data_IF_008622711382
#
_entry.id   IF_008622711382
#
_cell.length_a   1.000
_cell.length_b   1.000
_cell.length_c   1.000
_cell.angle_alpha   90.00
_cell.angle_beta   90.00
_cell.angle_gamma   90.00
#
_symmetry.space_group_name_H-M   'P 1'
#
loop_
_entity.id
_entity.type
_entity.pdbx_description
1 polymer ?
#
# COMPACT_ATOMS: atom_id res chain seq x y z
N UNK A 1 -17.78 18.83 4.61
CA UNK A 1 -17.69 18.63 3.32
C UNK A 1 -16.08 19.54 3.03
N UNK A 2 -15.25 19.21 2.04
CA UNK A 2 -14.15 19.87 1.61
C UNK A 2 -14.69 21.31 1.17
N UNK A 3 -14.09 22.31 1.40
CA UNK A 3 -14.15 24.09 0.95
C UNK A 3 -13.56 23.86 -0.23
N UNK A 4 -14.22 24.90 -1.09
CA UNK A 4 -13.68 25.00 -2.62
C UNK A 4 -12.10 25.13 -2.55
N UNK A 5 -11.49 25.89 -1.29
CA UNK A 5 -10.09 25.85 -1.89
C UNK A 5 -8.96 24.83 -1.33
N UNK A 6 -9.94 24.36 -0.22
CA UNK A 6 -9.40 22.80 -0.40
C UNK A 6 -9.49 21.98 -0.82
N UNK A 7 -10.45 21.92 -1.63
CA UNK A 7 -10.72 20.70 -3.14
C UNK A 7 -9.52 21.16 -4.40
N UNK A 8 -9.39 22.68 -4.67
CA UNK A 8 -8.37 23.00 -4.98
C UNK A 8 -6.92 22.44 -5.20
N UNK A 9 -6.70 22.91 -3.73
CA UNK A 9 -4.95 22.36 -3.05
C UNK A 9 -4.86 21.03 -3.29
N UNK A 10 -5.90 20.41 -3.17
CA UNK A 10 -5.84 18.66 -3.24
C UNK A 10 -5.79 18.29 -4.52
N UNK A 11 -6.74 19.10 -5.12
CA UNK A 11 -6.54 18.52 -7.09
C UNK A 11 -5.07 19.00 -7.28
N UNK A 12 -4.80 20.14 -7.10
CA UNK A 12 -3.12 20.33 -7.70
C UNK A 12 -2.26 19.72 -7.44
N UNK A 13 -1.96 19.36 -5.95
CA UNK A 13 -1.35 18.31 -5.50
C UNK A 13 -1.37 16.67 -6.35
N UNK A 14 -2.34 16.15 -6.63
CA UNK A 14 -2.79 15.37 -7.45
C UNK A 14 -2.02 15.65 -8.73
N UNK A 15 -2.81 16.30 -9.25
CA UNK A 15 -2.17 16.62 -10.91
C UNK A 15 -0.55 16.86 -10.70
N UNK A 16 0.17 17.29 -10.20
CA UNK A 16 1.44 17.75 -9.62
C UNK A 16 1.95 16.05 -9.79
N UNK A 17 1.63 15.48 -8.70
CA UNK A 17 2.01 14.08 -8.82
C UNK A 17 2.01 13.10 -9.88
N UNK A 18 0.87 13.19 -10.49
CA UNK A 18 0.49 12.06 -11.31
C UNK A 18 0.85 12.30 -12.86
N UNK A 19 1.52 14.44 -13.01
CA UNK A 19 2.11 14.98 -14.07
C UNK A 19 3.69 14.23 -14.18
N UNK A 20 4.52 14.32 -12.82
CA UNK A 20 5.80 13.81 -12.51
C UNK A 20 5.62 12.20 -13.03
N UNK A 21 5.14 11.54 -12.40
CA UNK A 21 4.82 10.76 -12.64
C UNK A 21 5.08 10.00 -13.66
N UNK A 22 3.87 10.39 -14.75
CA UNK A 22 3.70 10.48 -16.22
C UNK A 22 4.93 10.91 -16.82
N UNK A 23 5.70 12.28 -16.79
CA UNK A 23 6.90 12.59 -16.99
C UNK A 23 8.46 11.45 -16.92
N UNK A 24 7.87 10.95 -15.63
CA UNK A 24 8.86 9.70 -15.56
C UNK A 24 8.58 8.70 -16.21
N UNK A 25 7.73 8.00 -16.28
CA UNK A 25 7.77 7.21 -17.29
C UNK A 25 7.83 7.77 -18.94
N UNK A 26 7.69 8.95 -18.98
CA UNK A 26 8.32 9.32 -20.93
C UNK A 26 9.72 9.29 -20.71
N UNK A 27 10.13 10.09 -19.74
CA UNK A 27 11.74 10.10 -20.01
C UNK A 27 12.30 8.64 -19.59
N UNK A 28 11.90 8.05 -18.93
CA UNK A 28 12.57 6.74 -18.96
C UNK A 28 12.07 5.83 -20.21
N UNK A 29 10.81 5.92 -21.42
CA UNK A 29 10.66 5.41 -22.23
C UNK A 29 11.61 6.19 -23.27
N UNK A 30 12.12 7.51 -23.41
CA UNK A 30 13.01 8.00 -23.83
C UNK A 30 14.31 7.78 -23.67
N UNK A 31 14.71 7.25 -23.08
CA UNK A 31 16.16 7.09 -22.50
C UNK A 31 16.50 5.52 -23.04
N UNK A 32 15.33 4.93 -23.66
CA UNK A 32 15.19 3.20 -23.80
C UNK A 32 15.11 2.57 -22.49
N UNK A 33 15.24 2.89 -21.58
CA UNK A 33 15.56 2.21 -19.77
C UNK A 33 14.47 1.14 -20.12
N UNK A 34 12.84 0.96 -20.93
CA UNK A 34 12.21 0.07 -20.58
C UNK A 34 12.49 -1.09 -22.03
N UNK A 35 13.19 -0.54 -22.51
CA UNK A 35 13.20 -1.79 -24.16
C UNK A 35 14.22 -3.03 -23.90
N UNK A 36 14.50 -3.25 -22.55
CA UNK A 36 15.29 -4.53 -22.61
C UNK A 36 14.98 -5.78 -21.86
N UNK A 37 14.31 -5.64 -20.96
CA UNK A 37 13.61 -7.34 -20.87
C UNK A 37 12.15 -8.14 -20.94
N UNK A 38 11.08 -8.00 -20.96
CA UNK A 38 10.40 -8.28 -21.24
C UNK A 38 9.67 -8.35 -22.09
N UNK A 39 9.85 -10.14 -22.35
CA UNK A 39 8.76 -10.37 -23.66
C UNK A 39 7.39 -10.90 -22.90
N UNK A 40 6.78 -9.81 -22.85
CA UNK A 40 5.24 -10.28 -21.92
C UNK A 40 4.14 -9.39 -22.43
N UNK A 41 4.60 -8.12 -23.49
CA UNK A 41 3.25 -7.50 -24.19
C UNK A 41 4.06 -6.61 -25.34
N UNK A 42 3.83 -6.96 -26.71
CA UNK A 42 3.90 -6.21 -27.67
C UNK A 42 3.24 -5.15 -27.86
N UNK A 43 2.56 -4.58 -26.21
CA UNK A 43 1.09 -3.84 -26.03
C UNK A 43 1.79 -2.51 -25.71
N UNK A 44 1.71 -1.37 -26.19
CA UNK A 44 1.68 -0.16 -26.22
C UNK A 44 3.42 0.44 -25.56
N UNK A 45 2.89 2.02 -26.40
CA UNK A 45 4.62 2.85 -25.67
C UNK A 45 3.74 3.31 -24.32
N UNK A 46 3.26 3.07 -23.57
CA UNK A 46 2.80 3.05 -22.14
C UNK A 46 2.85 2.09 -21.18
N UNK A 47 3.61 0.91 -21.71
CA UNK A 47 3.76 -0.24 -21.09
C UNK A 47 4.24 -0.22 -19.86
N UNK A 48 4.95 0.62 -19.14
CA UNK A 48 5.12 0.59 -17.79
C UNK A 48 3.87 0.98 -16.75
N UNK A 49 3.25 1.56 -17.52
CA UNK A 49 1.90 1.35 -16.42
C UNK A 49 0.88 0.10 -16.48
N UNK A 50 1.40 -0.45 -17.35
CA UNK A 50 0.74 -2.00 -17.56
C UNK A 50 1.52 -3.42 -17.43
N UNK A 51 2.48 -2.74 -16.60
CA UNK A 51 2.97 -4.37 -16.52
C UNK A 51 3.32 -5.14 -15.16
N UNK A 52 3.77 -6.30 -15.26
CA UNK A 52 3.73 -7.02 -13.94
C UNK A 52 2.23 -7.76 -13.53
N UNK A 53 1.78 -7.26 -12.35
CA UNK A 53 0.54 -7.94 -12.00
C UNK A 53 -0.67 -7.23 -13.10
N UNK A 54 -0.57 -6.17 -13.72
CA UNK A 54 -1.89 -6.06 -14.89
C UNK A 54 -2.18 -7.09 -16.20
N UNK A 55 -0.77 -8.27 -16.34
CA UNK A 55 -0.97 -8.73 -17.23
C UNK A 55 -1.90 -10.27 -16.62
N UNK A 56 -1.87 -10.36 -15.22
CA UNK A 56 -2.75 -10.93 -14.55
C UNK A 56 -4.78 -10.72 -14.36
N UNK A 57 -4.57 -9.63 -14.06
CA UNK A 57 -6.00 -9.06 -14.34
C UNK A 57 -5.93 -9.22 -15.59
N UNK A 58 -5.31 -8.83 -16.57
CA UNK A 58 -6.02 -8.96 -17.83
C UNK A 58 -6.09 -10.46 -18.48
N UNK A 59 -5.26 -11.20 -18.07
CA UNK A 59 -5.62 -12.63 -18.41
C UNK A 59 -6.82 -12.85 -17.58
N UNK A 60 -7.02 -12.58 -16.08
CA UNK A 60 -8.28 -13.15 -15.69
C UNK A 60 -9.64 -12.38 -16.59
N UNK A 61 -9.69 -11.18 -16.50
CA UNK A 61 -10.71 -10.67 -17.64
C UNK A 61 -11.19 -11.21 -18.83
N UNK A 62 -9.96 -11.86 -19.59
CA UNK A 62 -10.42 -12.43 -20.83
C UNK A 62 -10.46 -13.63 -20.65
N UNK A 63 -10.11 -14.39 -20.00
CA UNK A 63 -10.17 -16.19 -20.04
C UNK A 63 -10.89 -16.76 -18.43
N UNK A 64 -11.41 -15.56 -17.60
CA UNK A 64 -12.06 -15.92 -16.04
C UNK A 64 -10.95 -16.63 -15.37
N UNK A 65 -11.44 -16.77 -14.33
CA UNK A 65 -10.39 -17.97 -13.42
C UNK A 65 -10.75 -19.79 -13.54
N UNK A 66 -9.54 -20.17 -13.73
CA UNK A 66 -9.29 -21.81 -14.23
C UNK A 66 -10.32 -22.66 -13.41
N UNK A 67 -11.07 -23.33 -13.88
CA UNK A 67 -11.75 -24.88 -13.34
C UNK A 67 -10.83 -25.68 -12.52
N UNK A 68 -9.64 -25.21 -11.79
CA UNK A 68 -8.73 -25.87 -11.36
C UNK A 68 -8.05 -25.39 -10.47
N UNK A 69 -7.75 -26.51 -9.39
CA UNK A 69 -7.12 -25.95 -8.14
C UNK A 69 -5.87 -25.66 -8.04
N UNK A 70 -5.01 -25.75 -8.82
CA UNK A 70 -3.72 -25.14 -8.85
C UNK A 70 -3.33 -23.62 -9.53
N UNK A 71 -4.60 -23.05 -9.73
CA UNK A 71 -4.63 -21.55 -10.36
C UNK A 71 -3.95 -20.38 -9.78
N UNK A 72 -2.92 -19.90 -9.89
CA UNK A 72 -2.40 -18.75 -9.65
C UNK A 72 -2.98 -17.44 -9.70
N UNK A 73 -4.35 -17.55 -10.31
CA UNK A 73 -5.33 -16.24 -10.75
C UNK A 73 -5.86 -16.13 -9.56
N UNK A 74 -6.18 -17.23 -8.61
CA UNK A 74 -6.96 -16.99 -7.32
C UNK A 74 -5.96 -16.01 -6.47
N UNK A 75 -4.99 -15.75 -6.68
CA UNK A 75 -4.59 -14.79 -6.01
C UNK A 75 -5.12 -13.46 -6.18
N UNK A 76 -5.25 -13.27 -7.06
CA UNK A 76 -6.17 -11.36 -7.54
C UNK A 76 -7.26 -11.80 -7.64
N UNK A 77 -8.41 -10.66 -6.43
CA UNK A 77 -9.20 -10.47 -6.56
C UNK A 77 -10.43 -10.03 -7.52
N UNK A 78 -11.59 -10.34 -7.67
CA UNK A 78 -12.70 -10.27 -8.99
C UNK A 78 -12.49 -8.64 -9.80
N UNK A 79 -12.89 -7.66 -8.30
CA UNK A 79 -13.36 -6.24 -9.05
C UNK A 79 -12.97 -5.84 -10.25
N UNK A 80 -11.06 -6.03 -10.02
CA UNK A 80 -10.28 -5.04 -11.58
C UNK A 80 -10.53 -5.82 -12.94
N UNK A 81 -10.89 -7.51 -12.75
CA UNK A 81 -10.56 -8.05 -13.79
C UNK A 81 -12.02 -8.16 -14.24
N UNK A 82 -13.18 -7.55 -13.70
CA UNK A 82 -14.33 -7.30 -14.34
C UNK A 82 -14.29 -6.44 -14.56
N UNK A 83 -14.10 -5.40 -14.34
CA UNK A 83 -13.79 -3.59 -15.40
C UNK A 83 -13.22 -3.92 -16.10
N UNK A 84 -11.67 -4.45 -16.39
CA UNK A 84 -11.36 -4.67 -17.76
C UNK A 84 -11.88 -5.37 -18.75
N UNK A 85 -12.71 -6.38 -18.50
CA UNK A 85 -13.66 -7.41 -18.65
C UNK A 85 -14.44 -6.41 -19.41
N UNK A 86 -15.59 -5.67 -18.63
CA UNK A 86 -16.65 -5.12 -19.00
C UNK A 86 -16.02 -3.93 -19.97
N UNK A 87 -15.07 -3.05 -20.07
CA UNK A 87 -14.04 -2.46 -21.64
C UNK A 87 -14.11 -2.68 -22.30
N UNK A 88 -13.77 -4.68 -22.39
CA UNK A 88 -13.58 -5.05 -23.55
C UNK A 88 -11.85 -5.00 -24.14
N UNK A 89 -11.66 -6.00 -24.46
CA UNK A 89 -10.03 -5.94 -25.20
C UNK A 89 -9.77 -5.05 -26.02
N UNK A 90 -10.60 -4.25 -26.28
CA UNK A 90 -9.76 -2.97 -27.25
C UNK A 90 -9.51 -1.88 -26.52
N UNK A 91 -10.18 -1.41 -25.05
CA UNK A 91 -10.62 -0.86 -24.66
C UNK A 91 -10.19 -0.28 -23.05
N UNK A 92 -9.73 -1.51 -22.44
CA UNK A 92 -9.05 -2.36 -21.65
C UNK A 92 -7.72 -1.59 -20.60
N UNK A 93 -7.36 -0.77 -21.54
CA UNK A 93 -5.45 0.02 -21.55
C UNK A 93 -6.52 1.33 -20.82
N UNK A 94 -7.09 1.68 -21.84
CA UNK A 94 -7.71 3.25 -21.70
C UNK A 94 -8.58 3.29 -20.57
N UNK A 95 -9.43 2.31 -20.31
CA UNK A 95 -10.36 2.22 -19.15
C UNK A 95 -9.44 1.75 -17.97
N UNK A 96 -8.49 1.05 -18.03
CA UNK A 96 -8.18 0.81 -16.96
C UNK A 96 -7.04 1.91 -16.39
N UNK A 97 -6.07 2.79 -17.65
CA UNK A 97 -5.57 3.71 -16.99
C UNK A 97 -6.02 4.35 -16.17
N UNK A 98 -6.96 5.13 -17.12
CA UNK A 98 -7.93 6.53 -17.17
C UNK A 98 -8.98 6.08 -15.49
N UNK A 99 -9.16 5.19 -15.14
CA UNK A 99 -9.85 4.44 -13.87
C UNK A 99 -8.41 4.70 -12.63
N UNK A 100 -7.83 3.71 -13.15
CA UNK A 100 -6.53 3.87 -12.08
C UNK A 100 -6.17 5.45 -11.46
N UNK A 101 -6.25 6.57 -12.21
CA UNK A 101 -5.77 7.81 -12.22
C UNK A 101 -7.14 8.75 -11.85
N UNK A 102 -8.25 8.57 -12.15
CA UNK A 102 -9.67 9.18 -11.34
C UNK A 102 -10.00 8.04 -10.16
N UNK A 103 -9.41 6.53 -9.58
CA UNK A 103 -9.63 6.21 -8.20
C UNK A 103 -8.18 6.81 -7.53
N UNK A 104 -6.96 7.25 -8.28
CA UNK A 104 -6.16 7.95 -7.12
C UNK A 104 -6.15 9.29 -6.94
N UNK A 105 -6.60 9.63 -7.81
CA UNK A 105 -7.77 11.21 -7.44
C UNK A 105 -8.78 11.36 -5.83
N UNK A 106 -9.53 10.32 -6.32
CA UNK A 106 -10.38 10.10 -5.62
C UNK A 106 -9.71 9.41 -4.04
N UNK A 107 -8.18 8.65 -3.83
CA UNK A 107 -7.99 8.25 -3.09
C UNK A 107 -6.96 9.47 -1.96
N UNK A 108 -6.27 10.23 -2.94
CA UNK A 108 -5.73 11.96 -2.46
C UNK A 108 -6.98 12.29 -1.58
N UNK A 109 -8.31 12.85 -2.44
CA UNK A 109 -9.52 13.44 -1.54
C UNK A 109 -9.79 12.77 -0.49
N UNK A 110 -10.30 11.40 -0.68
CA UNK A 110 -10.78 10.26 0.48
C UNK A 110 -9.48 10.56 1.94
N UNK A 111 -8.30 10.07 1.54
CA UNK A 111 -7.51 10.42 2.98
C UNK A 111 -7.49 11.91 3.60
N UNK A 112 -7.47 12.68 2.48
CA UNK A 112 -7.58 13.80 3.01
C UNK A 112 -9.31 14.33 3.62
N UNK A 113 -10.26 14.10 3.09
CA UNK A 113 -11.64 14.27 3.87
C UNK A 113 -11.03 13.23 5.29
N UNK A 114 -10.59 12.34 5.92
CA UNK A 114 -10.43 11.51 7.00
C UNK A 114 -10.19 12.35 7.83
N UNK A 115 -8.95 13.68 7.51
CA UNK A 115 -8.89 14.60 8.62
C UNK A 115 -8.77 15.91 8.26
N UNK A 116 -9.74 16.31 8.48
CA UNK A 116 -10.20 17.56 8.48
C UNK A 116 -9.13 19.01 8.60
N UNK A 117 -8.44 18.64 9.88
CA UNK A 117 -7.75 19.73 10.02
C UNK A 117 -5.99 20.05 9.69
N UNK A 118 -6.04 18.65 8.38
CA UNK A 118 -4.63 18.45 8.17
C UNK A 118 -4.72 18.34 6.43
N UNK A 119 -6.07 18.73 5.90
CA UNK A 119 -6.17 18.01 4.90
C UNK A 119 -5.28 18.24 3.31
N UNK A 120 -4.60 19.21 3.67
CA UNK A 120 -2.98 19.28 2.46
C UNK A 120 -2.14 18.43 2.77
N UNK A 121 -1.82 18.51 4.18
CA UNK A 121 -0.88 17.46 4.77
C UNK A 121 -1.07 16.02 4.25
N UNK A 122 -2.37 15.62 4.42
CA UNK A 122 -2.87 14.30 3.89
C UNK A 122 -2.73 14.19 2.98
N UNK A 123 -2.81 14.95 1.81
CA UNK A 123 -2.81 14.60 0.37
C UNK A 123 -1.12 14.97 0.18
N UNK A 124 -0.29 15.49 0.33
CA UNK A 124 1.65 16.03 0.14
C UNK A 124 1.84 14.45 0.93
N UNK A 125 1.45 13.75 1.87
CA UNK A 125 1.64 12.86 2.97
C UNK A 125 1.55 11.57 1.89
N UNK A 126 0.39 11.70 1.07
CA UNK A 126 -0.02 10.44 -0.05
C UNK A 126 1.25 10.68 -1.28
N UNK A 127 1.35 11.62 -1.83
CA UNK A 127 1.86 11.99 -3.05
C UNK A 127 3.32 11.63 -2.60
N UNK A 128 4.37 12.16 -1.35
CA UNK A 128 5.76 11.84 -1.14
C UNK A 128 6.40 10.31 -0.81
N UNK A 129 4.86 9.38 -0.43
CA UNK A 129 4.92 8.24 -0.10
C UNK A 129 5.73 7.79 -1.40
N UNK A 130 7.10 6.58 -0.56
CA UNK A 130 7.71 6.20 -1.64
C UNK A 130 7.25 5.16 -2.69
N UNK A 131 6.16 4.42 -2.27
CA UNK A 131 5.09 3.26 -3.67
C UNK A 131 3.93 4.09 -4.00
N UNK A 132 3.88 5.66 -4.11
CA UNK A 132 2.71 5.89 -4.32
C UNK A 132 2.50 5.67 -6.07
N UNK A 133 3.53 5.80 -6.62
CA UNK A 133 3.59 5.32 -7.90
C UNK A 133 2.46 4.42 -8.48
N UNK A 134 2.31 3.31 -7.87
CA UNK A 134 1.63 2.28 -7.72
C UNK A 134 0.43 3.22 -8.03
N UNK A 135 -0.22 3.81 -7.93
CA UNK A 135 -1.75 4.72 -7.24
C UNK A 135 -1.51 4.97 -9.59
N UNK A 136 -0.51 5.57 -10.16
CA UNK A 136 -0.62 5.69 -11.41
C UNK A 136 -0.58 4.52 -12.55
N UNK A 137 -0.35 3.28 -11.98
CA UNK A 137 -0.07 2.14 -12.43
C UNK A 137 -1.65 1.46 -12.52
N UNK A 138 -2.07 0.77 -13.63
CA UNK A 138 -3.59 0.32 -14.17
C UNK A 138 -3.47 -0.90 -13.39
N UNK A 139 -3.69 -0.99 -11.57
CA UNK A 139 -4.26 -1.81 -10.71
C UNK A 139 -5.09 -1.37 -10.17
N UNK A 140 -5.84 -2.42 -8.97
CA UNK A 140 -6.85 -1.91 -8.08
C UNK A 140 -6.26 -1.62 -7.36
N UNK A 141 -4.64 -1.42 -6.50
CA UNK A 141 -4.33 -0.41 -5.64
C UNK A 141 -5.03 0.74 -5.53
N UNK A 142 -4.99 1.66 -6.83
CA UNK A 142 -5.96 3.32 -6.24
C UNK A 142 -7.22 3.18 -5.95
N UNK A 143 -7.91 2.19 -6.51
CA UNK A 143 -9.41 2.14 -6.35
C UNK A 143 -9.69 1.33 -4.83
N UNK A 144 -8.84 0.82 -4.65
CA UNK A 144 -8.94 -0.28 -3.43
C UNK A 144 -8.65 0.62 -1.94
N UNK A 145 -7.54 1.61 -2.09
CA UNK A 145 -7.45 2.63 -0.99
C UNK A 145 -8.07 3.95 -1.38
N UNK A 146 -8.89 4.29 -2.73
CA UNK A 146 -9.88 5.25 -2.29
C UNK A 146 -10.92 5.12 -1.95
N UNK A 147 -11.39 3.34 -2.28
CA UNK A 147 -13.09 2.58 -0.90
C UNK A 147 -12.77 3.22 0.16
N UNK A 148 -10.75 2.37 0.48
CA UNK A 148 -10.81 2.61 1.99
C UNK A 148 -10.97 3.60 2.88
N UNK A 149 -10.26 4.72 2.02
CA UNK A 149 -10.32 6.28 2.58
C UNK A 149 -11.68 6.83 2.83
N UNK A 150 -12.83 6.46 1.83
CA UNK A 150 -13.76 6.93 1.38
C UNK A 150 -15.01 6.62 2.85
N UNK A 151 -14.49 5.14 3.12
CA UNK A 151 -15.20 4.50 3.79
C UNK A 151 -14.90 4.84 5.31
N UNK A 152 -13.25 5.14 5.85
CA UNK A 152 -12.90 5.82 7.03
C UNK A 152 -13.69 7.41 7.52
N UNK A 153 -13.85 8.21 5.98
CA UNK A 153 -14.21 9.46 6.01
C UNK A 153 -15.84 9.49 6.20
N UNK A 154 -16.08 8.52 5.82
CA UNK A 154 -17.47 8.39 5.85
C UNK A 154 -18.13 7.64 7.23
N UNK A 155 -17.57 6.96 8.16
CA UNK A 155 -17.04 6.29 9.34
C UNK A 155 -17.19 7.43 10.42
N UNK A 156 -16.04 7.91 9.64
CA UNK A 156 -16.41 9.32 10.87
C UNK A 156 -17.47 10.29 10.87
N UNK A 157 -17.94 10.38 9.77
CA UNK A 157 -19.15 10.87 9.58
C UNK A 157 -20.39 10.59 10.26
N UNK A 158 -20.28 9.33 11.05
CA UNK A 158 -21.71 8.86 11.36
C UNK A 158 -22.39 8.04 10.52
N UNK A 159 -21.71 7.50 9.23
CA UNK A 159 -22.55 7.12 7.99
C UNK A 159 -22.18 5.43 7.82
N UNK A 160 -22.63 4.62 8.86
CA UNK A 160 -21.77 3.70 8.80
C UNK A 160 -22.18 2.37 7.83
N UNK A 161 -23.18 2.58 7.15
CA UNK A 161 -23.63 1.78 6.01
C UNK A 161 -23.29 1.93 4.75
N UNK A 162 -22.90 3.34 4.27
CA UNK A 162 -22.25 3.94 3.25
C UNK A 162 -20.51 3.79 3.33
N UNK A 163 -20.14 3.62 4.63
CA UNK A 163 -18.87 3.20 4.97
C UNK A 163 -18.48 1.78 4.65
N UNK A 164 -19.49 1.11 5.11
CA UNK A 164 -19.12 -0.28 4.80
C UNK A 164 -19.59 -0.76 3.22
N UNK A 165 -20.31 -0.36 2.82
CA UNK A 165 -20.34 -0.57 1.12
C UNK A 165 -19.11 -0.18 1.05
N UNK A 166 -18.59 1.03 0.58
CA UNK A 166 -17.18 1.18 0.57
C UNK A 166 -15.83 0.11 1.30
N UNK A 167 -16.18 0.06 1.89
CA UNK A 167 -15.63 -1.30 2.37
C UNK A 167 -15.50 -2.33 1.33
N UNK A 168 -16.55 -2.84 1.23
CA UNK A 168 -16.92 -3.60 0.57
C UNK A 168 -16.30 -3.86 -1.00
N UNK A 169 -16.27 -3.01 -1.77
CA UNK A 169 -15.74 -2.77 -2.97
C UNK A 169 -14.19 -2.75 -2.33
N UNK A 170 -13.51 -2.08 -1.24
CA UNK A 170 -12.12 -2.21 -1.17
C UNK A 170 -11.88 -3.88 -1.35
N UNK A 171 -12.47 -4.33 -0.29
CA UNK A 171 -12.53 -5.68 0.23
C UNK A 171 -12.16 -6.87 -1.36
N UNK A 172 -13.47 -6.13 -2.14
CA UNK A 172 -13.72 -6.81 -3.81
C UNK A 172 -12.47 -6.32 -4.65
N UNK A 173 -11.57 -5.48 -4.10
CA UNK A 173 -10.64 -4.88 -5.29
C UNK A 173 -9.56 -5.47 -4.33
N UNK A 174 -9.13 -5.86 -3.59
CA UNK A 174 -7.98 -6.24 -2.94
C UNK A 174 -8.25 -7.13 -2.04
N UNK A 175 -7.79 -8.46 -1.27
CA UNK A 175 -8.31 -9.21 -0.13
C UNK A 175 -7.43 -8.80 0.83
N UNK A 176 -6.48 -7.49 1.41
CA UNK A 176 -6.31 -7.01 2.35
C UNK A 176 -7.43 -6.02 3.04
N UNK A 177 -8.18 -5.73 1.88
CA UNK A 177 -9.40 -4.60 1.69
C UNK A 177 -10.34 -4.90 3.03
N UNK A 178 -10.25 -6.22 2.88
CA UNK A 178 -11.37 -6.77 4.36
C UNK A 178 -11.25 -6.16 5.88
N UNK A 179 -9.51 -6.16 5.98
CA UNK A 179 -8.93 -5.70 7.07
C UNK A 179 -9.96 -3.55 7.57
N UNK A 180 -10.32 -2.74 6.83
CA UNK A 180 -11.19 -2.20 6.79
C UNK A 180 -12.60 -2.47 7.73
N UNK A 181 -13.05 -3.64 8.09
CA UNK A 181 -13.63 -3.92 8.90
C UNK A 181 -13.52 -3.44 10.49
N UNK A 182 -12.32 -3.69 10.91
CA UNK A 182 -12.11 -3.54 11.96
C UNK A 182 -11.95 -2.13 12.88
N UNK A 183 -11.78 -1.19 12.13
CA UNK A 183 -12.03 0.30 12.58
C UNK A 183 -13.95 0.26 12.33
N UNK A 184 -14.31 -0.12 11.54
CA UNK A 184 -15.81 -0.05 11.44
C UNK A 184 -16.57 -0.75 12.13
N UNK A 185 -16.30 -2.09 12.61
CA UNK A 185 -16.26 -2.71 13.75
C UNK A 185 -16.30 -2.13 15.07
N UNK A 186 -14.86 -1.39 15.41
CA UNK A 186 -14.58 -0.59 16.33
C UNK A 186 -15.44 0.55 16.76
N UNK A 187 -15.72 1.24 15.80
CA UNK A 187 -17.01 2.04 15.93
C UNK A 187 -18.48 1.80 15.70
N UNK A 188 -18.45 1.22 15.46
CA UNK A 188 -19.79 0.10 15.90
C UNK A 188 -20.65 -0.23 16.74
N UNK A 189 -19.32 -0.28 17.92
CA UNK A 189 -20.36 -0.24 19.21
C UNK A 189 -21.16 0.89 19.68
N UNK A 190 -20.56 1.77 19.12
CA UNK A 190 -21.97 2.60 19.70
C UNK A 190 -22.85 3.36 18.64
N UNK A 191 -23.04 2.63 17.85
CA UNK A 191 -23.97 3.04 16.15
C UNK A 191 -24.93 1.93 16.49
N UNK A 192 -25.15 1.02 17.12
CA UNK A 192 -26.12 -0.16 17.37
C UNK A 192 -26.34 -1.28 15.90
N UNK A 193 -27.48 -1.69 15.40
CA UNK A 193 -27.19 -2.44 14.48
C UNK A 193 -26.84 -2.16 13.15
N UNK A 194 -27.18 -0.81 12.86
CA UNK A 194 -26.47 0.31 11.47
C UNK A 194 -25.08 -0.14 11.24
N UNK A 195 -24.53 0.20 12.48
CA UNK A 195 -22.72 -0.10 12.90
C UNK A 195 -22.49 -1.16 12.39
N UNK A 196 -23.27 -1.87 12.94
CA UNK A 196 -22.63 -3.61 12.99
C UNK A 196 -22.45 -4.16 11.46
N UNK A 197 -23.53 -3.74 10.83
CA UNK A 197 -24.38 -4.30 9.14
C UNK A 197 -23.09 -3.40 8.31
N UNK A 198 -22.76 -2.24 8.81
CA UNK A 198 -21.74 -1.38 7.97
C UNK A 198 -20.57 -2.05 7.89
N UNK A 199 -19.79 -2.67 9.39
CA UNK A 199 -18.60 -3.68 9.65
C UNK A 199 -19.14 -4.77 8.97
N UNK A 200 -20.14 -5.60 8.75
CA UNK A 200 -19.76 -6.75 7.98
C UNK A 200 -19.96 -6.71 6.26
N UNK A 201 -20.22 -5.91 5.73
CA UNK A 201 -19.81 -5.65 4.83
C UNK A 201 -19.19 -6.16 3.90
N UNK A 202 -17.85 -5.35 4.39
CA UNK A 202 -16.30 -5.72 3.69
C UNK A 202 -16.05 -7.23 4.19
N UNK A 203 -16.80 -8.44 5.15
CA UNK A 203 -16.12 -9.51 5.68
C UNK A 203 -17.19 -10.42 4.99
N UNK A 204 -18.36 -10.09 4.33
CA UNK A 204 -19.47 -10.76 4.01
C UNK A 204 -18.81 -10.65 2.45
N UNK A 205 -18.64 -9.56 1.97
CA UNK A 205 -17.85 -9.58 0.36
C UNK A 205 -16.50 -10.44 0.03
N UNK A 206 -15.42 -10.53 1.08
CA UNK A 206 -14.36 -11.22 0.71
C UNK A 206 -14.64 -12.69 1.01
N UNK A 207 -15.34 -13.10 1.75
CA UNK A 207 -16.35 -14.43 2.15
C UNK A 207 -17.27 -15.19 0.82
N UNK A 208 -17.49 -13.97 0.47
CA UNK A 208 -18.27 -14.52 -1.18
C UNK A 208 -17.20 -14.60 -2.08
N UNK A 209 -16.05 -13.87 -2.26
CA UNK A 209 -14.87 -14.00 -3.53
C UNK A 209 -14.79 -15.60 -2.79
N UNK A 210 -13.97 -15.81 -1.68
CA UNK A 210 -13.94 -17.49 -1.19
C UNK A 210 -14.52 -18.05 -1.94
N UNK A 211 -16.08 -18.48 -1.07
CA UNK A 211 -17.57 -18.80 -1.96
C UNK A 211 -17.31 -19.28 -3.40
N UNK A 212 -16.89 -18.29 -3.97
CA UNK A 212 -16.62 -18.19 -5.62
C UNK A 212 -15.69 -18.73 -6.06
N UNK A 213 -14.45 -18.62 -5.55
CA UNK A 213 -12.84 -19.27 -5.93
C UNK A 213 -13.53 -20.99 -5.13
N UNK A 214 -13.95 -20.97 -4.55
CA UNK A 214 -13.98 -22.65 -3.99
C UNK A 214 -14.78 -23.12 -5.19
N UNK A 215 -16.16 -22.65 -5.40
CA UNK A 215 -17.11 -23.21 -6.04
C UNK A 215 -16.65 -23.35 -7.86
N UNK A 216 -15.29 -22.56 -8.09
CA UNK A 216 -14.86 -22.78 -9.20
C UNK A 216 -13.89 -23.65 -9.79
N UNK A 217 -13.07 -23.73 -8.54
CA UNK A 217 -11.59 -24.39 -7.97
C UNK A 217 -12.22 -25.89 -7.45
N UNK A 218 -13.17 -26.36 -7.14
CA UNK A 218 -13.60 -27.14 -6.19
C UNK A 218 -12.56 -27.60 -5.21
N UNK A 219 -12.10 -26.28 -4.27
CA UNK A 219 -10.82 -26.16 -3.38
C UNK A 219 -11.24 -25.00 -2.49
N UNK A 220 -11.38 -25.63 -1.29
CA UNK A 220 -11.36 -24.52 -0.44
C UNK A 220 -10.56 -23.55 -0.24
N UNK A 221 -9.32 -23.79 0.03
CA UNK A 221 -8.48 -23.04 0.25
C UNK A 221 -7.55 -22.57 -1.17
N UNK A 222 -8.20 -22.46 -2.04
CA UNK A 222 -7.84 -22.14 -3.61
C UNK A 222 -6.84 -20.74 -3.53
N UNK A 223 -7.67 -19.37 -2.53
CA UNK A 223 -7.10 -18.00 -2.28
C UNK A 223 -5.48 -18.68 -1.60
N UNK A 224 -5.37 -19.24 -0.62
CA UNK A 224 -4.50 -19.37 0.25
C UNK A 224 -3.14 -20.37 -0.54
N UNK A 225 -3.96 -21.31 -1.07
CA UNK A 225 -2.71 -21.90 -2.07
C UNK A 225 -2.14 -21.11 -3.64
N UNK A 226 -2.70 -20.52 -4.08
CA UNK A 226 -2.49 -19.43 -5.11
C UNK A 226 -1.17 -18.61 -3.72
N UNK A 227 -1.59 -17.82 -2.80
CA UNK A 227 -0.70 -16.81 -1.88
C UNK A 227 0.64 -17.54 -1.93
N UNK A 228 0.58 -18.60 -1.54
CA UNK A 228 1.75 -19.96 -0.81
C UNK A 228 2.16 -20.34 -2.57
N UNK A 229 1.81 -20.28 -3.78
CA UNK A 229 2.45 -20.59 -4.95
C UNK A 229 3.10 -18.99 -5.64
N UNK A 230 2.74 -17.79 -4.64
CA UNK A 230 3.57 -16.22 -5.06
C UNK A 230 4.91 -16.04 -4.09
N UNK A 231 4.72 -17.47 -3.68
CA UNK A 231 6.27 -16.98 -2.01
C UNK A 231 5.28 -16.58 -1.06
N UNK A 232 4.02 -16.39 -0.75
CA UNK A 232 4.25 -15.84 0.91
C UNK A 232 3.46 -16.77 1.46
N UNK A 233 3.84 -16.77 2.51
CA UNK A 233 3.83 -18.14 3.72
C UNK A 233 3.18 -17.92 4.86
N UNK A 234 2.53 -17.05 4.58
CA UNK A 234 1.64 -16.82 6.11
C UNK A 234 2.06 -16.84 7.23
N UNK A 235 1.50 -17.48 8.21
CA UNK A 235 2.31 -17.48 9.84
C UNK A 235 4.09 -17.94 9.74
N UNK A 236 4.24 -18.91 8.59
CA UNK A 236 5.32 -19.84 8.22
C UNK A 236 6.31 -18.54 8.20
N UNK A 237 5.60 -17.46 7.68
CA UNK A 237 6.94 -16.21 6.93
C UNK A 237 8.03 -15.86 8.77
N UNK A 238 7.23 -16.10 9.44
CA UNK A 238 8.05 -15.75 10.70
C UNK A 238 9.48 -16.16 10.91
N UNK A 239 9.08 -17.30 10.73
CA UNK A 239 10.50 -18.47 10.44
C UNK A 239 11.54 -18.19 9.46
N UNK A 240 10.93 -17.48 8.11
CA UNK A 240 11.64 -17.24 7.44
C UNK A 240 12.48 -15.90 7.57
N UNK A 241 11.77 -15.00 8.38
CA UNK A 241 12.61 -13.68 9.14
C UNK A 241 13.38 -14.71 10.05
N UNK A 242 13.32 -15.19 11.24
CA UNK A 242 14.39 -15.71 11.46
C UNK A 242 15.75 -16.14 10.99
N UNK A 243 15.74 -17.07 9.91
CA UNK A 243 16.47 -17.56 9.34
C UNK A 243 17.31 -16.23 8.09
N UNK A 244 16.57 -15.57 7.68
CA UNK A 244 17.01 -14.34 7.10
C UNK A 244 18.02 -13.52 8.31
N UNK A 245 17.92 -13.29 9.34
CA UNK A 245 18.51 -12.34 10.31
C UNK A 245 19.41 -13.14 10.72
N UNK A 246 19.18 -14.74 11.00
CA UNK A 246 20.53 -15.47 11.22
C UNK A 246 21.58 -15.44 10.80
N UNK A 247 21.26 -15.71 9.56
CA UNK A 247 21.89 -15.53 8.25
C UNK A 247 22.93 -14.27 7.82
N UNK A 248 22.28 -13.70 8.22
CA UNK A 248 22.98 -12.01 8.29
C UNK A 248 23.96 -11.81 9.73
N UNK A 249 23.38 -12.16 10.74
CA UNK A 249 24.55 -12.26 11.97
C UNK A 249 25.57 -13.03 11.62
N UNK A 250 25.52 -13.99 11.28
CA UNK A 250 26.62 -14.82 10.69
C UNK A 250 27.54 -14.49 9.51
N UNK A 251 27.34 -13.50 9.16
CA UNK A 251 27.82 -13.12 8.02
C UNK A 251 28.50 -12.16 7.83
N UNK A 252 27.49 -10.86 8.61
CA UNK A 252 28.06 -9.45 9.12
C UNK A 252 27.96 -9.28 10.35
N UNK A 253 28.12 -10.10 11.42
CA UNK A 253 27.95 -9.78 13.07
C UNK A 253 28.68 -8.82 13.82
N UNK A 254 30.16 -8.46 12.63
CA UNK A 254 30.88 -7.83 12.94
C UNK A 254 30.41 -5.91 12.47
N UNK A 255 30.51 -6.21 11.43
CA UNK A 255 29.74 -4.68 10.56
C UNK A 255 28.55 -4.25 11.57
N UNK A 256 27.34 -5.55 11.38
CA UNK A 256 26.50 -4.73 12.32
C UNK A 256 26.45 -4.25 13.60
N UNK A 257 27.16 -5.02 14.27
CA UNK A 257 27.76 -4.82 15.88
C UNK A 257 28.09 -3.44 15.64
N UNK A 258 29.41 -3.02 14.83
CA UNK A 258 29.87 -1.96 14.23
C UNK A 258 28.42 -0.64 14.06
N UNK A 259 27.89 -1.06 13.41
CA UNK A 259 27.07 0.07 12.46
C UNK A 259 26.17 -0.02 13.97
N UNK A 260 25.55 -0.97 14.55
CA UNK A 260 24.37 -0.63 15.79
C UNK A 260 25.09 0.07 16.71
N UNK A 261 26.38 -0.28 17.39
CA UNK A 261 27.19 0.88 18.38
C UNK A 261 27.28 2.44 17.69
N UNK A 262 27.27 2.91 16.52
CA UNK A 262 27.37 4.04 15.55
C UNK A 262 25.87 4.23 15.97
N UNK A 263 25.18 3.78 15.38
CA UNK A 263 23.59 3.82 15.76
C UNK A 263 23.11 4.67 17.48
N UNK A 264 23.74 3.71 18.46
CA UNK A 264 23.61 4.09 19.97
C UNK A 264 24.21 5.17 20.02
N UNK A 265 25.37 5.49 19.43
CA UNK A 265 26.20 6.65 19.57
C UNK A 265 25.03 7.66 19.53
N UNK A 266 25.23 7.48 18.45
CA UNK A 266 24.30 8.52 17.53
C UNK A 266 22.89 8.84 18.40
N UNK A 267 22.02 8.17 18.77
CA UNK A 267 21.18 7.84 19.25
C UNK A 267 20.81 8.26 20.65
N UNK A 268 22.29 8.36 21.76
CA UNK A 268 22.80 9.28 22.81
C UNK A 268 22.58 10.38 22.04
N UNK A 269 23.53 10.76 21.82
CA UNK A 269 23.66 12.48 20.96
C UNK A 269 22.43 13.14 20.54
N UNK A 270 21.84 12.42 19.74
CA UNK A 270 20.32 12.93 19.10
C UNK A 270 19.19 12.94 20.53
N UNK A 271 18.99 11.55 21.53
CA UNK A 271 18.12 11.95 22.83
C UNK A 271 18.01 13.06 23.16
N UNK A 272 19.89 14.11 23.82
CA UNK A 272 19.77 15.21 24.26
C UNK A 272 18.82 16.32 23.50
N UNK A 273 19.08 16.24 22.01
CA UNK A 273 18.63 17.57 21.38
C UNK A 273 17.37 17.19 21.10
N UNK A 274 16.46 16.28 20.72
CA UNK A 274 14.96 16.05 20.05
C UNK A 274 14.32 15.15 21.03
N UNK A 275 14.80 14.77 22.11
CA UNK A 275 13.71 13.57 23.29
C UNK A 275 13.66 12.20 22.68
N UNK A 276 13.07 11.42 23.37
CA UNK A 276 13.35 10.17 23.39
C UNK A 276 12.69 9.08 22.16
N UNK A 277 11.27 9.92 22.05
CA UNK A 277 10.91 9.07 20.70
C UNK A 277 11.30 9.59 19.28
N UNK A 278 11.69 10.82 18.91
CA UNK A 278 12.05 11.08 17.84
C UNK A 278 13.58 9.91 17.63
N UNK A 279 14.24 10.03 18.15
CA UNK A 279 15.02 9.50 18.14
C UNK A 279 15.87 7.72 18.34
N UNK A 280 14.50 7.08 18.95
CA UNK A 280 13.79 5.43 19.29
C UNK A 280 13.55 5.23 17.91
N UNK A 281 12.72 6.74 17.16
CA UNK A 281 12.20 5.75 15.72
C UNK A 281 12.73 6.37 14.30
N UNK A 282 14.09 7.49 14.39
CA UNK A 282 14.89 7.28 13.82
C UNK A 282 16.20 6.24 13.89
N UNK A 283 16.30 5.74 14.78
CA UNK A 283 16.96 4.74 15.42
C UNK A 283 16.85 3.17 14.58
N UNK A 284 15.05 3.44 14.45
CA UNK A 284 14.81 1.87 14.36
C UNK A 284 14.82 2.05 12.95
N UNK A 285 14.14 3.05 12.02
CA UNK A 285 14.03 3.57 10.99
C UNK A 285 15.62 3.40 10.25
N UNK A 286 16.74 3.39 11.00
CA UNK A 286 17.65 3.44 10.59
C UNK A 286 18.30 1.72 10.38
N UNK A 287 18.03 1.41 11.78
CA UNK A 287 18.00 -0.33 11.90
C UNK A 287 17.65 -1.21 11.38
N UNK A 288 16.26 -0.93 10.87
CA UNK A 288 15.74 -2.14 10.27
C UNK A 288 16.49 -2.44 8.38
N UNK A 289 16.65 -1.40 7.74
CA UNK A 289 16.96 -1.45 6.40
C UNK A 289 18.24 -1.85 6.57
N UNK A 290 19.33 -1.94 7.39
CA UNK A 290 20.45 -2.66 7.90
C UNK A 290 20.47 -3.92 7.90
N UNK A 291 19.35 -4.20 9.06
CA UNK A 291 19.14 -6.07 9.01
C UNK A 291 18.33 -6.31 7.61
N UNK A 292 17.80 -5.84 7.17
CA UNK A 292 16.45 -5.68 6.04
C UNK A 292 17.64 -6.13 4.89
N UNK A 293 18.35 -4.77 4.87
CA UNK A 293 18.96 -4.92 3.18
C UNK A 293 20.26 -6.40 3.18
N UNK A 294 20.20 -7.26 4.00
CA UNK A 294 21.16 -8.50 3.64
C UNK A 294 20.42 -9.93 2.73
N UNK A 295 19.30 -9.01 2.13
CA UNK A 295 18.83 -9.62 1.02
C UNK A 295 19.88 -9.01 -0.20
N UNK A 296 20.07 -10.43 -0.98
CA UNK A 296 21.00 -9.66 -1.67
C UNK A 296 20.62 -9.20 -2.96
N UNK A 297 19.67 -8.51 -2.77
CA UNK A 297 19.23 -7.39 -4.06
C UNK A 297 18.92 -6.18 -3.38
N UNK A 298 19.17 -4.82 -4.97
CA UNK A 298 18.56 -3.82 -4.41
C UNK A 298 17.27 -3.82 -4.42
N UNK A 299 16.16 -4.01 -4.70
CA UNK A 299 15.14 -3.83 -4.93
C UNK A 299 14.66 -4.69 -2.91
N UNK A 300 15.76 -5.66 -2.30
CA UNK A 300 15.43 -5.62 -1.06
C UNK A 300 15.56 -4.50 -0.45
N UNK A 301 16.45 -4.34 -0.19
CA UNK A 301 16.60 -2.81 0.20
C UNK A 301 16.13 -1.70 0.49
N UNK A 302 15.55 -1.45 -0.79
CA UNK A 302 14.28 -0.70 -1.02
C UNK A 302 13.27 -0.85 -0.62
N UNK A 303 12.54 -2.01 -0.20
CA UNK A 303 11.45 -2.62 0.26
C UNK A 303 11.55 -2.45 1.84
N UNK A 304 12.77 -2.94 2.20
CA UNK A 304 13.52 -2.69 3.72
C UNK A 304 13.04 -1.13 4.05
N UNK A 305 13.66 -0.47 3.36
CA UNK A 305 13.43 1.14 4.05
C UNK A 305 12.07 1.59 4.01
N UNK A 306 11.13 1.09 2.83
CA UNK A 306 10.08 1.36 3.13
C UNK A 306 9.49 1.02 4.48
N UNK A 307 9.64 -0.26 4.40
CA UNK A 307 9.24 -1.50 5.88
C UNK A 307 9.73 -0.71 6.98
N UNK A 308 10.90 0.23 7.06
CA UNK A 308 10.93 0.83 8.33
C UNK A 308 10.55 2.38 8.71
N UNK A 309 10.12 2.55 7.37
CA UNK A 309 9.25 3.82 7.57
C UNK A 309 7.70 3.68 8.06
N UNK A 310 7.08 2.63 7.63
CA UNK A 310 5.86 2.10 8.23
C UNK A 310 5.40 2.12 9.69
N UNK A 311 6.65 1.08 10.32
CA UNK A 311 6.43 1.18 11.52
C UNK A 311 6.69 2.38 12.76
N UNK A 312 7.97 3.15 12.65
CA UNK A 312 7.85 4.19 13.08
C UNK A 312 6.27 4.90 13.10
N UNK A 313 5.54 5.25 12.20
CA UNK A 313 4.52 5.87 11.84
C UNK A 313 3.50 5.48 12.18
N UNK A 314 3.31 3.58 12.57
CA UNK A 314 2.73 2.99 13.56
C UNK A 314 2.20 3.66 15.31
N UNK A 315 3.93 3.64 15.80
CA UNK A 315 3.64 4.49 16.90
C UNK A 315 3.40 5.43 17.19
N UNK A 316 3.69 6.02 15.95
CA UNK A 316 2.86 8.30 16.21
C UNK A 316 1.58 7.82 15.65
N UNK A 317 1.06 6.90 15.24
CA UNK A 317 -0.46 7.06 15.17
C UNK A 317 -1.18 6.09 16.26
N UNK A 318 -0.48 5.06 16.97
CA UNK A 318 -1.30 5.33 18.46
C UNK A 318 -1.78 6.05 19.34
N UNK A 319 -0.23 6.83 19.22
CA UNK A 319 0.02 7.96 20.50
C UNK A 319 -0.71 9.40 19.85
N UNK A 320 -1.59 9.56 19.15
CA UNK A 320 -2.11 10.53 18.38
C UNK A 320 -3.49 10.96 19.30
N UNK A 321 -3.55 9.47 20.22
CA UNK A 321 -5.19 9.90 20.71
C UNK A 321 -5.94 8.91 20.17
N UNK A 322 -6.99 8.92 21.23
CA UNK A 322 -8.33 7.87 21.64
C UNK A 322 -8.81 7.38 19.78
N UNK A 323 -8.72 8.82 19.06
CA UNK A 323 -9.67 8.85 18.22
C UNK A 323 -9.07 8.13 16.99
N UNK A 324 -7.92 8.44 16.90
CA UNK A 324 -6.78 7.31 16.27
C UNK A 324 -6.37 5.42 16.22
N UNK A 325 -6.93 5.08 17.82
CA UNK A 325 -7.02 3.69 17.94
C UNK A 325 -7.70 2.75 16.87
N UNK A 326 -8.71 2.99 16.13
CA UNK A 326 -8.99 2.15 15.07
C UNK A 326 -8.71 2.43 13.46
N UNK A 327 -7.83 3.09 13.33
CA UNK A 327 -7.07 3.34 12.41
C UNK A 327 -5.80 3.15 12.49
N UNK A 328 -5.17 2.87 14.06
CA UNK A 328 -3.82 2.67 13.91
C UNK A 328 -3.80 1.26 14.45
N UNK A 329 -5.57 0.10 14.70
CA UNK A 329 -5.05 -0.88 14.65
C UNK A 329 -5.57 -1.87 13.43
N UNK A 330 -6.07 -0.82 12.43
CA UNK A 330 -6.10 -1.18 10.87
C UNK A 330 -4.80 -1.13 10.48
N UNK A 331 -4.09 -0.29 10.35
CA UNK A 331 -2.86 0.16 9.94
C UNK A 331 -1.85 -1.17 10.45
N UNK A 332 -1.81 -1.31 11.58
CA UNK A 332 -1.15 -2.30 12.25
C UNK A 332 -1.62 -3.97 11.46
N UNK A 333 -3.07 -4.42 11.84
CA UNK A 333 -2.90 -5.04 11.06
C UNK A 333 -2.89 -5.60 9.71
N UNK A 334 -3.20 -4.03 8.36
CA UNK A 334 -2.02 -4.55 7.60
C UNK A 334 -1.00 -4.20 7.29
N UNK A 335 0.34 -3.70 7.84
CA UNK A 335 1.08 -3.94 8.00
C UNK A 335 2.10 -5.51 8.58
N UNK A 336 1.17 -5.84 9.59
CA UNK A 336 1.49 -7.27 10.41
C UNK A 336 1.09 -8.05 8.97
N UNK A 337 -0.16 -7.98 9.12
CA UNK A 337 0.01 -9.06 7.21
C UNK A 337 0.87 -8.98 6.45
N UNK A 338 1.55 -7.94 6.06
CA UNK A 338 2.40 -7.95 4.98
C UNK A 338 3.79 -8.33 5.45
N UNK A 339 3.83 -8.04 6.88
CA UNK A 339 5.10 -9.23 7.29
C UNK A 339 4.87 -10.12 7.92
N UNK A 340 3.73 -10.82 8.00
CA UNK A 340 3.72 -12.02 8.10
C UNK A 340 3.70 -12.98 7.00
N UNK A 341 3.67 -12.54 5.86
CA UNK A 341 3.72 -12.47 4.18
C UNK A 341 5.31 -13.29 4.39
N UNK A 342 6.24 -13.72 4.86
CA UNK A 342 7.97 -13.76 4.56
C UNK A 342 8.68 -13.25 3.74
N UNK A 343 7.48 -12.28 3.14
CA UNK A 343 8.63 -11.37 2.08
C UNK A 343 8.23 -10.08 1.69
N UNK A 344 8.90 -9.18 2.06
CA UNK A 344 8.84 -7.78 1.85
C UNK A 344 8.65 -6.96 0.36
N UNK A 345 8.53 -7.78 -0.55
CA UNK A 345 8.89 -7.56 -1.84
C UNK A 345 7.38 -6.65 -1.94
N UNK A 346 7.44 -5.82 -2.69
CA UNK A 346 5.82 -4.90 -3.02
C UNK A 346 5.48 -4.36 -2.08
N UNK A 347 6.09 -4.20 -0.64
CA UNK A 347 5.79 -3.68 0.36
C UNK A 347 5.64 -1.79 0.38
N UNK A 348 6.45 -1.54 -0.41
CA UNK A 348 5.97 -0.05 -0.71
C UNK A 348 4.69 0.10 -1.28
N UNK A 349 4.73 -0.48 -2.14
CA UNK A 349 3.07 -0.30 -2.47
C UNK A 349 1.94 -1.02 -1.68
N UNK A 350 1.83 -2.29 -1.08
CA UNK A 350 0.87 -2.92 -0.68
C UNK A 350 0.49 -1.64 0.73
N UNK A 351 1.43 -1.79 0.93
CA UNK A 351 1.60 -0.75 2.90
C UNK A 351 0.58 1.00 2.58
N UNK A 352 0.52 1.09 1.11
CA UNK A 352 -0.42 2.30 0.96
C UNK A 352 -1.64 2.44 1.29
N UNK A 353 -1.95 0.79 1.45
CA UNK A 353 -3.40 0.37 2.11
C UNK A 353 -3.44 0.68 3.53
N UNK A 354 -2.28 0.93 4.52
CA UNK A 354 -2.52 1.22 5.84
C UNK A 354 -2.36 2.57 5.94
N UNK A 355 -3.02 3.23 4.89
CA UNK A 355 -3.54 4.86 4.53
C UNK A 355 -3.23 6.11 6.27
N UNK A 356 -3.80 5.39 7.13
CA UNK A 356 -3.84 6.11 8.33
C UNK A 356 -2.47 6.52 9.05
N UNK A 357 -1.50 5.72 8.62
CA UNK A 357 0.06 6.48 8.80
C UNK A 357 0.41 7.90 8.28
N UNK A 358 -0.18 8.14 6.80
CA UNK A 358 -0.39 9.33 6.35
C UNK A 358 -1.13 10.29 7.15
N UNK A 359 -1.81 10.33 8.46
CA UNK A 359 -2.12 10.99 9.18
C UNK A 359 -1.41 11.42 10.31
N UNK A 360 -0.70 9.78 10.60
CA UNK A 360 0.64 10.47 11.41
C UNK A 360 1.17 11.38 10.86
N UNK A 361 1.52 11.46 9.62
CA UNK A 361 2.64 12.46 9.23
C UNK A 361 1.90 13.57 8.76
N UNK A 362 0.48 13.80 8.86
CA UNK A 362 0.09 15.06 8.82
C UNK A 362 -0.19 15.95 10.13
N UNK A 363 -0.73 14.73 11.17
CA UNK A 363 -1.01 15.52 12.19
C UNK A 363 -0.24 15.17 13.94
N UNK A 364 1.08 14.49 13.33
CA UNK A 364 1.95 14.02 14.14
C UNK A 364 2.88 15.16 14.82
N UNK A 365 3.90 15.01 14.89
CA UNK A 365 4.94 15.87 15.88
C UNK A 365 5.60 17.00 14.38
N UNK A 366 5.75 18.22 14.80
CA UNK A 366 6.66 19.09 14.08
C UNK A 366 7.39 18.40 13.16
N UNK A 367 8.22 17.73 13.88
CA UNK A 367 9.78 17.30 12.99
C UNK A 367 9.15 16.55 11.65
N UNK A 368 8.31 15.33 11.65
CA UNK A 368 7.51 15.02 10.72
C UNK A 368 6.90 15.87 9.85
N UNK A 369 6.53 16.58 10.04
CA UNK A 369 5.81 17.62 8.98
C UNK A 369 6.83 18.74 7.94
N UNK A 370 8.24 18.15 8.39
CA UNK A 370 9.42 19.37 7.49
C UNK A 370 9.07 19.13 6.02
N UNK A 371 9.51 20.34 5.06
CA UNK A 371 9.39 20.33 4.24
C UNK A 371 10.11 19.43 3.09
N UNK A 372 11.79 19.33 3.66
CA UNK A 372 13.01 18.51 3.27
C UNK A 372 12.37 16.65 3.00
N UNK A 373 11.76 16.38 3.93
CA UNK A 373 11.23 15.21 3.95
C UNK A 373 10.28 14.91 3.14
N UNK A 374 9.48 15.54 2.85
CA UNK A 374 8.58 15.65 1.74
C UNK A 374 9.04 15.70 0.48
N UNK A 375 10.00 16.25 0.06
CA UNK A 375 10.84 16.95 -0.91
C UNK A 375 11.75 15.30 -1.22
N UNK A 376 12.53 14.80 -0.09
CA UNK A 376 12.93 13.73 -0.26
C UNK A 376 12.36 12.63 -0.78
N UNK A 377 11.07 12.40 -0.30
CA UNK A 377 10.11 11.52 -0.44
C UNK A 377 9.27 11.02 -1.98
N UNK A 378 8.80 12.60 -2.32
CA UNK A 378 8.53 12.74 -3.67
C UNK A 378 9.51 12.63 -4.94
N UNK A 379 11.00 12.96 -5.10
CA UNK A 379 12.72 12.54 -5.31
C UNK A 379 12.66 10.98 -5.50
N UNK A 380 12.28 10.60 -4.20
CA UNK A 380 12.63 8.92 -4.08
C UNK A 380 11.72 8.52 -4.88
N UNK A 381 10.23 8.92 -4.96
CA UNK A 381 9.36 8.06 -6.32
C UNK A 381 9.40 8.22 -7.14
N UNK A 382 9.57 9.49 -7.48
CA UNK A 382 10.53 10.11 -8.69
C UNK A 382 11.43 9.22 -9.37
N UNK A 383 12.64 8.74 -8.73
CA UNK A 383 13.68 8.04 -8.89
C UNK A 383 13.39 6.55 -8.81
N UNK A 384 12.33 6.23 -7.82
CA UNK A 384 11.96 4.78 -7.77
C UNK A 384 11.13 4.77 -9.20
N UNK A 385 10.31 5.13 -9.95
CA UNK A 385 9.71 5.38 -11.32
C UNK A 385 10.61 5.18 -12.40
N UNK A 386 11.64 6.10 -12.33
CA UNK A 386 12.46 5.35 -13.77
C UNK A 386 13.83 4.39 -13.06
N UNK A 387 14.04 3.95 -11.84
CA UNK A 387 14.40 2.73 -11.57
C UNK A 387 13.94 1.52 -11.75
N UNK A 388 12.96 1.88 -11.89
CA UNK A 388 11.33 0.45 -11.91
C UNK A 388 11.53 -0.28 -13.28
N UNK A 389 11.93 0.56 -14.32
CA UNK A 389 12.65 -0.70 -15.43
C UNK A 389 13.55 -1.55 -15.58
N UNK A 390 14.08 -1.66 -14.23
CA UNK A 390 15.24 -2.59 -13.79
C UNK A 390 14.82 -3.73 -12.79
N UNK A 391 13.74 -3.26 -11.76
CA UNK A 391 12.99 -3.89 -10.52
C UNK A 391 11.84 -4.30 -10.88
N UNK A 392 11.21 -5.31 -10.95
CA UNK A 392 9.99 -5.78 -10.76
C UNK A 392 9.45 -5.53 -9.47
N UNK A 393 8.08 -5.17 -8.92
CA UNK A 393 7.79 -5.01 -7.91
C UNK A 393 7.55 -6.36 -7.18
#
# INVERSE_FOLDING_TARGET
>A
MLGRRDALAIGLVWLVWLGAALAAVGIGLAAGAYALRLGWSEHHGLWPLYAWDYNWYDHIARDGYPARRDGREYAFFPLWPLVLRWAGTHWDVIVGGGLAWAASAAAFFGVSAGLPQARLRSALAVACWPGSFALAIAYPDALALAAAAWAAALALRGRPISAGALGAIAALARPNGVLIALPLAWLARGRGVRGWLGASLPVGTAAGVEAYFWARSDHVDAFFDAQRRWGRKGPEGLGTWSHHVGGVLERHGLLIGLLAAAAAVALVLAWHRFGFWPTAIGAYACAVPILLAATKSLQGLVDSARAALVLPLLVVLWRLGARYRPWAAFATAVAGLLLLSGTIQSFGRQSLFAFPVFWAIADGPRWLRYPPLAALGFAANIGLVLLLTRFAP
#
